data_IF_273782744162
#
_entry.id   IF_273782744162
#
_cell.length_a   1.000
_cell.length_b   1.000
_cell.length_c   1.000
_cell.angle_alpha   90.00
_cell.angle_beta   90.00
_cell.angle_gamma   90.00
#
_symmetry.space_group_name_H-M   'P 1'
#
loop_
_entity.id
_entity.type
_entity.pdbx_description
1 polymer ?
#
# COMPACT_ATOMS: atom_id res chain seq x y z
N UNK A 1 4.71 4.00 -11.09
CA UNK A 1 4.28 2.53 -11.83
C UNK A 1 2.68 2.89 -11.11
N UNK A 2 2.29 3.41 -9.81
CA UNK A 2 1.12 3.35 -8.63
C UNK A 2 0.32 4.44 -9.60
N UNK A 3 0.82 5.46 -10.04
CA UNK A 3 0.15 6.58 -10.41
C UNK A 3 -0.85 5.96 -11.56
N UNK A 4 -0.37 5.04 -12.82
CA UNK A 4 -0.75 4.59 -13.62
C UNK A 4 -1.79 3.50 -13.21
N UNK A 5 -1.63 3.09 -12.59
CA UNK A 5 -2.90 1.84 -11.88
C UNK A 5 -3.84 2.50 -11.44
N UNK A 6 -3.57 3.90 -10.12
CA UNK A 6 -4.54 4.20 -9.82
C UNK A 6 -5.25 4.90 -10.72
N UNK A 7 -4.92 5.86 -11.83
CA UNK A 7 -5.18 6.14 -12.77
C UNK A 7 -6.00 5.81 -14.10
N UNK A 8 -5.80 4.13 -13.84
CA UNK A 8 -6.35 3.21 -14.91
C UNK A 8 -7.98 2.92 -15.17
N UNK A 9 -8.62 2.72 -16.34
CA UNK A 9 -10.26 2.97 -16.19
C UNK A 9 -10.32 1.41 -15.66
N UNK A 10 -11.72 1.03 -15.06
CA UNK A 10 -12.17 -0.45 -14.25
C UNK A 10 -11.49 -0.53 -12.80
N UNK A 11 -11.61 -1.44 -12.24
CA UNK A 11 -10.84 -2.11 -11.58
C UNK A 11 -9.65 -1.81 -10.91
N UNK A 12 -9.54 -0.20 -11.02
CA UNK A 12 -8.00 0.76 -10.66
C UNK A 12 -7.79 0.57 -8.93
N UNK A 13 -8.56 0.16 -8.35
CA UNK A 13 -8.14 0.57 -7.02
C UNK A 13 -7.55 -0.92 -7.02
N UNK A 14 -7.71 -2.18 -7.34
CA UNK A 14 -7.40 -3.79 -7.08
C UNK A 14 -5.83 -3.45 -7.43
N UNK A 15 -5.95 -2.87 -8.80
CA UNK A 15 -4.71 -2.83 -9.84
C UNK A 15 -3.79 -2.27 -9.28
N UNK A 16 -4.44 -0.96 -8.23
CA UNK A 16 -3.21 -0.21 -7.54
C UNK A 16 -2.98 -0.84 -6.84
N UNK A 17 -4.04 -1.64 -5.88
CA UNK A 17 -3.45 -2.46 -4.64
C UNK A 17 -1.95 -3.34 -4.77
N UNK A 18 -2.12 -4.10 -6.02
CA UNK A 18 -1.36 -4.69 -6.35
C UNK A 18 0.02 -4.19 -6.48
N UNK A 19 0.11 -3.06 -7.30
CA UNK A 19 1.00 -2.15 -7.82
C UNK A 19 2.02 -1.97 -6.52
N UNK A 20 0.96 -1.53 -5.90
CA UNK A 20 1.69 -0.77 -4.51
C UNK A 20 2.18 -1.71 -3.74
N UNK A 21 1.15 -2.72 -3.21
CA UNK A 21 2.49 -4.35 -2.70
C UNK A 21 3.28 -4.77 -3.25
N UNK A 22 3.56 -4.94 -4.71
CA UNK A 22 4.89 -5.21 -5.16
C UNK A 22 5.78 -4.36 -5.49
N UNK A 23 5.23 -3.16 -5.79
CA UNK A 23 6.03 -1.55 -5.69
C UNK A 23 6.70 -1.70 -3.93
N UNK A 24 6.10 -1.85 -3.27
CA UNK A 24 6.44 -1.95 -1.87
C UNK A 24 7.69 -2.98 -1.25
N UNK A 25 7.29 -4.12 -1.67
CA UNK A 25 8.20 -5.29 -1.73
C UNK A 25 9.51 -5.43 -2.50
N UNK A 26 9.56 -4.74 -3.31
CA UNK A 26 10.63 -4.23 -4.56
C UNK A 26 11.84 -3.00 -3.64
N UNK A 27 10.85 -1.91 -3.39
CA UNK A 27 11.52 -0.99 -2.97
C UNK A 27 11.90 -0.88 -1.42
N UNK A 28 11.47 -1.36 -1.07
CA UNK A 28 10.78 -1.05 0.73
C UNK A 28 9.60 -0.07 1.27
N UNK A 29 9.55 -0.11 2.19
CA UNK A 29 8.53 0.83 2.98
C UNK A 29 8.94 2.31 2.61
N UNK A 30 10.38 3.16 2.84
CA UNK A 30 10.56 3.91 2.85
C UNK A 30 10.61 4.80 1.00
N UNK A 31 9.82 4.03 0.09
CA UNK A 31 9.17 4.56 -0.97
C UNK A 31 8.00 5.14 -1.15
N UNK A 32 7.57 5.10 -0.08
CA UNK A 32 6.32 5.64 0.24
C UNK A 32 6.02 7.34 0.44
N UNK A 33 5.38 8.38 0.13
CA UNK A 33 5.72 9.53 1.32
C UNK A 33 4.67 8.61 2.84
N UNK A 34 4.98 9.25 3.47
CA UNK A 34 4.45 9.10 5.25
C UNK A 34 3.21 9.16 5.45
N UNK A 35 2.56 10.63 4.89
CA UNK A 35 1.48 11.32 4.59
C UNK A 35 0.48 10.12 3.72
N UNK A 36 0.98 9.41 3.26
CA UNK A 36 0.02 8.06 2.39
C UNK A 36 -0.46 7.30 3.56
N UNK A 37 0.73 6.72 4.24
CA UNK A 37 0.60 5.57 5.07
C UNK A 37 -0.34 5.97 6.36
N UNK A 38 -0.36 7.15 6.74
CA UNK A 38 -0.74 7.92 7.84
C UNK A 38 -2.75 8.03 7.40
N UNK A 39 -3.12 8.17 6.19
CA UNK A 39 -3.81 7.98 5.80
C UNK A 39 -5.24 7.39 5.68
N UNK A 40 -4.54 5.74 5.69
CA UNK A 40 -5.16 4.94 5.65
C UNK A 40 -6.18 4.30 6.49
N UNK A 41 -7.24 3.85 6.30
CA UNK A 41 -8.66 3.81 6.89
C UNK A 41 -7.93 2.32 7.15
N UNK A 42 -8.16 2.13 9.07
CA UNK A 42 -8.24 1.12 9.58
C UNK A 42 -6.72 1.00 10.00
N UNK A 43 -5.62 1.98 9.53
CA UNK A 43 -4.00 1.85 9.93
C UNK A 43 -3.55 1.09 10.80
N UNK A 44 -4.45 1.36 12.30
CA UNK A 44 -4.32 1.11 13.60
C UNK A 44 -4.49 -0.77 13.52
N UNK A 45 -5.12 -0.97 13.10
CA UNK A 45 -5.51 -2.64 13.16
C UNK A 45 -4.76 -3.00 12.12
N UNK A 46 -3.94 -2.52 10.93
CA UNK A 46 -3.45 -3.35 9.62
C UNK A 46 -1.95 -3.04 10.56
N UNK A 47 -1.43 -2.39 11.40
CA UNK A 47 -0.56 -2.08 11.64
C UNK A 47 -0.16 -3.45 13.46
N UNK A 48 -1.29 -3.51 13.98
CA UNK A 48 -1.29 -4.79 14.84
C UNK A 48 -1.88 -6.20 14.37
N UNK A 49 -1.94 -5.85 12.93
CA UNK A 49 -1.95 -7.47 12.15
C UNK A 49 -0.87 -7.94 11.59
N UNK A 50 0.05 -6.47 11.81
CA UNK A 50 1.11 -6.56 10.97
C UNK A 50 2.64 -7.03 11.98
N UNK A 51 2.55 -6.63 13.52
CA UNK A 51 3.08 -6.61 14.60
C UNK A 51 3.25 -8.37 15.16
N UNK A 52 1.55 -8.91 14.86
CA UNK A 52 0.82 -9.98 14.94
C UNK A 52 1.92 -11.05 14.13
N UNK A 53 2.06 -10.56 12.87
CA UNK A 53 3.07 -11.64 11.82
C UNK A 53 4.16 -11.95 12.19
N UNK A 54 4.92 -10.34 12.64
CA UNK A 54 6.44 -10.57 12.62
C UNK A 54 6.14 -11.13 14.03
N UNK A 55 5.42 -11.57 14.79
CA UNK A 55 6.04 -12.47 16.21
C UNK A 55 6.11 -14.11 15.85
#
# INVERSE_FOLDING_TARGET
ALRRAACTRGDSDSIACLTGALAGAHLGAAAWPKEWSERIEYRSDLLSLAALWDA
#
